data_IF_652095664502
#
_entry.id   IF_652095664502
#
_cell.length_a   1.000
_cell.length_b   1.000
_cell.length_c   1.000
_cell.angle_alpha   90.00
_cell.angle_beta   90.00
_cell.angle_gamma   90.00
#
_symmetry.space_group_name_H-M   'P 1'
#
loop_
_entity.id
_entity.type
_entity.pdbx_description
1 polymer ?
#
# COMPACT_ATOMS: atom_id res chain seq x y z
N UNK A 1 -15.02 -1.83 15.49
CA UNK A 1 -13.53 -2.49 15.17
C UNK A 1 -12.90 -1.66 16.64
N UNK A 2 -11.65 -2.10 16.86
CA UNK A 2 -10.84 -1.67 17.82
C UNK A 2 -9.43 -1.29 16.94
N UNK A 3 -8.77 0.14 17.20
CA UNK A 3 -7.67 0.62 16.92
C UNK A 3 -6.98 0.95 18.66
N UNK A 4 -6.42 0.17 18.98
CA UNK A 4 -5.91 1.19 20.55
C UNK A 4 -4.43 1.24 20.36
N UNK A 5 -4.63 2.62 21.23
CA UNK A 5 -2.81 3.31 21.26
C UNK A 5 -1.86 2.48 21.16
N UNK A 6 -0.50 2.57 20.53
CA UNK A 6 0.66 1.91 21.29
C UNK A 6 0.77 2.06 22.54
N UNK A 7 0.84 3.19 23.45
CA UNK A 7 1.41 3.24 24.48
C UNK A 7 0.22 4.18 25.23
N UNK A 8 -0.90 3.41 25.10
CA UNK A 8 -2.09 3.85 26.05
C UNK A 8 -3.25 2.61 25.45
N UNK A 9 -3.27 1.66 25.69
CA UNK A 9 -3.99 0.64 25.28
C UNK A 9 -5.57 0.30 25.09
N UNK A 10 -5.38 1.19 25.97
CA UNK A 10 -6.65 1.77 26.41
C UNK A 10 -8.04 2.55 26.10
N UNK A 11 -6.97 3.38 25.00
CA UNK A 11 -7.11 4.76 24.69
C UNK A 11 -7.57 4.12 23.20
N UNK A 12 -8.01 4.69 22.10
CA UNK A 12 -8.32 4.38 20.72
C UNK A 12 -7.52 5.26 20.07
N UNK A 13 -6.96 4.84 18.47
CA UNK A 13 -6.34 6.04 17.87
C UNK A 13 -7.42 6.56 17.36
N UNK A 14 -7.57 8.05 17.12
CA UNK A 14 -8.39 9.04 16.53
C UNK A 14 -7.63 9.77 15.24
N UNK A 15 -8.22 10.43 14.76
CA UNK A 15 -7.76 11.23 13.42
C UNK A 15 -6.40 10.60 12.35
N UNK A 16 -6.96 9.42 12.17
CA UNK A 16 -5.52 8.63 11.70
C UNK A 16 -6.52 7.95 10.37
N UNK A 17 -5.59 8.33 9.17
CA UNK A 17 -5.72 7.95 7.97
C UNK A 17 -5.24 7.00 7.35
N UNK A 18 -5.67 5.44 7.30
CA UNK A 18 -5.02 4.19 6.55
C UNK A 18 -5.07 4.19 4.87
N UNK A 19 -4.29 4.06 4.50
CA UNK A 19 -4.77 3.63 2.59
C UNK A 19 -4.35 1.78 2.81
N UNK A 20 -5.41 1.12 1.86
CA UNK A 20 -5.11 -0.13 1.65
C UNK A 20 -6.67 -0.36 1.17
N UNK A 21 -6.84 -1.63 0.79
CA UNK A 21 -7.71 -2.40 -0.17
C UNK A 21 -8.08 -3.59 0.57
N UNK A 22 -9.78 -3.88 0.54
CA UNK A 22 -10.58 -4.96 0.89
C UNK A 22 -10.41 -5.62 0.05
N UNK A 23 -9.90 -7.14 0.52
CA UNK A 23 -9.55 -8.26 -0.46
C UNK A 23 -10.93 -9.54 0.50
N UNK A 24 -11.52 -10.19 -0.59
CA UNK A 24 -12.09 -11.58 -0.06
C UNK A 24 -11.04 -12.40 -0.39
N UNK A 25 -10.54 -13.27 1.16
CA UNK A 25 -9.12 -14.47 1.23
C UNK A 25 -10.42 -15.34 1.65
N UNK A 26 -10.06 -17.09 0.84
CA UNK A 26 -10.27 -17.98 0.90
C UNK A 26 -9.42 -18.50 2.05
N UNK A 27 -9.83 -18.73 3.40
CA UNK A 27 -9.33 -19.27 4.19
C UNK A 27 -9.96 -20.73 4.51
N UNK A 28 -9.37 -21.56 3.80
CA UNK A 28 -9.62 -22.93 3.78
C UNK A 28 -11.03 -22.53 3.15
N UNK A 29 -12.00 -23.50 3.63
CA UNK A 29 -13.80 -23.91 3.02
C UNK A 29 -14.72 -22.28 3.55
N UNK A 30 -13.72 -20.89 4.07
CA UNK A 30 -14.60 -19.92 4.59
C UNK A 30 -13.98 -18.69 3.77
N UNK A 31 -15.03 -18.03 3.21
CA UNK A 31 -14.42 -17.02 2.70
C UNK A 31 -14.26 -15.98 4.03
N UNK A 32 -13.14 -15.13 3.75
CA UNK A 32 -13.08 -13.83 5.09
C UNK A 32 -12.28 -12.58 4.52
N UNK A 33 -13.80 -11.52 4.73
CA UNK A 33 -13.05 -10.37 4.34
C UNK A 33 -11.96 -9.50 5.45
N UNK A 34 -10.58 -8.99 4.18
CA UNK A 34 -9.43 -8.72 5.46
C UNK A 34 -8.99 -7.26 4.53
N UNK A 35 -9.20 -6.31 5.65
CA UNK A 35 -8.55 -4.97 5.18
C UNK A 35 -6.99 -5.44 4.88
N UNK A 36 -6.04 -5.23 3.96
CA UNK A 36 -4.99 -5.15 3.34
C UNK A 36 -4.56 -3.76 3.84
N UNK A 37 -4.05 -3.43 4.68
CA UNK A 37 -3.28 -1.90 4.83
C UNK A 37 -1.89 -1.62 3.97
N UNK A 38 -1.82 -0.99 3.46
CA UNK A 38 -0.56 -0.71 2.81
C UNK A 38 0.28 0.74 2.49
N UNK A 39 -0.19 1.70 3.41
CA UNK A 39 0.37 3.08 3.43
C UNK A 39 -0.55 3.48 4.85
N UNK A 40 -0.27 4.34 5.07
CA UNK A 40 -0.69 5.85 6.22
C UNK A 40 -0.04 7.55 6.15
N UNK A 41 -1.72 7.91 5.88
CA UNK A 41 -1.42 9.39 5.37
C UNK A 41 -0.96 10.04 6.36
N UNK A 42 -1.78 10.17 7.43
CA UNK A 42 -2.08 10.40 8.85
C UNK A 42 -2.06 10.20 10.10
N UNK A 43 -1.52 9.82 11.34
CA UNK A 43 -1.78 9.30 12.20
C UNK A 43 -1.86 10.61 13.83
N UNK A 44 -3.19 10.36 14.12
CA UNK A 44 -3.24 11.55 15.32
C UNK A 44 -3.43 12.40 15.26
N UNK A 45 -3.60 12.90 13.54
CA UNK A 45 -3.74 14.34 13.32
C UNK A 45 -2.57 14.84 13.29
N UNK A 46 -1.54 14.26 13.11
CA UNK A 46 -0.04 14.30 12.18
C UNK A 46 -0.17 13.44 10.72
N UNK A 47 0.31 14.65 9.93
CA UNK A 47 0.87 14.09 8.63
C UNK A 47 1.71 13.72 8.39
N UNK A 48 1.62 12.22 7.93
CA UNK A 48 2.58 11.25 8.08
C UNK A 48 3.31 11.19 6.59
N UNK A 49 2.22 11.47 5.30
CA UNK A 49 2.51 11.80 3.80
C UNK A 49 3.78 11.88 3.41
N UNK A 50 4.29 13.37 4.09
CA UNK A 50 5.39 13.87 3.60
C UNK A 50 6.46 12.85 3.83
N UNK A 51 6.37 11.88 4.78
CA UNK A 51 7.76 11.46 4.91
C UNK A 51 8.10 10.15 3.87
N UNK A 52 9.36 9.75 4.04
CA UNK A 52 9.88 8.36 2.87
C UNK A 52 8.69 7.08 3.28
N UNK A 53 8.88 6.40 2.35
CA UNK A 53 7.68 5.08 2.31
C UNK A 53 7.69 4.41 3.90
N UNK A 54 9.73 3.93 3.90
CA UNK A 54 9.67 3.41 5.08
C UNK A 54 9.51 3.88 6.13
N UNK A 55 9.25 4.98 6.38
CA UNK A 55 9.00 6.06 7.68
C UNK A 55 7.31 5.18 8.16
N UNK A 56 6.65 5.75 6.66
CA UNK A 56 5.37 5.43 6.30
C UNK A 56 4.78 4.29 7.38
N UNK A 57 5.67 3.01 6.51
CA UNK A 57 5.43 1.61 6.47
C UNK A 57 5.44 1.13 8.35
N UNK A 58 6.75 2.08 9.13
CA UNK A 58 7.34 1.66 10.22
C UNK A 58 5.85 2.45 11.06
N UNK A 59 5.20 3.29 10.53
CA UNK A 59 4.41 4.04 11.38
C UNK A 59 3.07 3.23 11.30
N UNK A 60 2.47 2.80 10.21
CA UNK A 60 1.59 1.77 10.06
C UNK A 60 2.04 0.16 10.93
N UNK A 61 2.95 0.17 10.47
CA UNK A 61 3.21 -1.48 11.48
C UNK A 61 3.43 -1.16 13.41
N UNK A 62 3.94 0.18 13.49
CA UNK A 62 4.71 0.15 15.24
C UNK A 62 3.10 0.66 15.57
N UNK A 63 1.89 1.71 15.20
CA UNK A 63 1.22 2.47 15.65
C UNK A 63 -0.13 1.89 15.52
N UNK A 64 -0.16 1.09 14.55
CA UNK A 64 -1.07 0.79 14.18
C UNK A 64 -1.46 -1.51 14.29
N UNK A 65 -0.48 -1.44 13.49
CA UNK A 65 -1.02 -3.11 13.48
C UNK A 65 -0.30 -4.10 14.52
N UNK A 66 1.12 -3.72 15.06
CA UNK A 66 1.41 -4.20 16.45
C UNK A 66 0.30 -4.07 17.58
N UNK A 67 0.32 -2.23 17.92
CA UNK A 67 -0.72 -2.35 19.42
C UNK A 67 -1.85 -3.36 19.52
N UNK A 68 -2.93 -3.41 18.16
CA UNK A 68 -3.86 -3.94 17.82
C UNK A 68 -3.61 -5.78 17.77
N UNK A 69 -2.43 -6.45 17.44
CA UNK A 69 -2.14 -7.89 17.10
C UNK A 69 -1.87 -8.17 18.96
N UNK A 70 -1.18 -7.43 19.54
CA UNK A 70 -0.94 -7.94 21.30
C UNK A 70 -2.12 -7.14 21.78
N UNK A 71 -3.52 -6.53 21.49
CA UNK A 71 -4.40 -6.71 22.40
C UNK A 71 -4.92 -7.51 22.63
N UNK A 72 -5.71 -7.83 23.80
CA UNK A 72 -6.07 -9.27 24.29
C UNK A 72 -7.55 -8.54 25.10
N UNK A 73 -7.80 -7.82 25.14
CA UNK A 73 -8.80 -7.15 25.46
C UNK A 73 -9.84 -7.16 24.33
N UNK A 74 -9.76 -7.49 23.53
CA UNK A 74 -10.98 -7.40 22.43
C UNK A 74 -10.63 -8.78 21.66
N UNK A 75 -12.10 -8.86 21.61
CA UNK A 75 -12.06 -10.48 20.31
C UNK A 75 -12.45 -9.85 19.11
N UNK A 76 -11.28 -9.46 18.12
CA UNK A 76 -10.88 -9.20 17.14
C UNK A 76 -11.37 -10.28 16.24
N UNK A 77 -11.53 -11.54 16.42
CA UNK A 77 -13.02 -12.17 15.16
C UNK A 77 -14.10 -12.11 14.75
N UNK A 78 -14.52 -10.83 15.68
CA UNK A 78 -15.72 -10.69 15.76
C UNK A 78 -16.22 -9.38 14.62
N UNK A 79 -14.88 -8.74 14.31
CA UNK A 79 -15.12 -7.74 13.02
C UNK A 79 -15.30 -8.24 12.19
N UNK A 80 -16.23 -6.99 11.32
CA UNK A 80 -16.45 -7.29 9.86
C UNK A 80 -15.65 -8.09 9.00
N UNK A 81 -14.28 -7.24 9.32
CA UNK A 81 -13.13 -7.82 8.47
C UNK A 81 -11.88 -7.81 9.44
N UNK A 82 -10.75 -8.77 8.92
CA UNK A 82 -9.70 -8.68 9.36
C UNK A 82 -8.52 -7.42 8.92
N UNK A 83 -7.91 -7.14 9.82
CA UNK A 83 -6.72 -6.05 9.36
C UNK A 83 -5.47 -6.28 9.47
N UNK A 84 -4.82 -6.41 8.06
CA UNK A 84 -3.74 -7.16 8.31
C UNK A 84 -2.43 -5.96 7.16
N UNK A 85 -1.52 -5.91 7.82
CA UNK A 85 -0.28 -4.77 6.82
C UNK A 85 0.01 -5.80 5.45
N UNK A 86 0.01 -5.11 4.11
CA UNK A 86 0.36 -6.17 2.83
C UNK A 86 1.43 -5.88 3.13
N UNK A 87 1.66 -7.13 2.67
CA UNK A 87 3.66 -7.52 2.40
C UNK A 87 4.60 -6.51 1.68
N UNK A 88 5.67 -5.88 1.53
CA UNK A 88 6.56 -5.55 1.15
C UNK A 88 7.54 -5.90 0.56
N UNK A 89 7.92 -5.97 -0.85
CA UNK A 89 9.18 -6.46 -1.22
C UNK A 89 9.87 -5.58 -1.77
N UNK A 90 11.31 -5.97 -1.34
CA UNK A 90 12.62 -5.02 -2.38
C UNK A 90 12.34 -4.98 -3.81
N UNK A 91 12.38 -4.25 -5.00
CA UNK A 91 12.27 -4.20 -6.34
C UNK A 91 12.88 -5.42 -6.83
N UNK A 92 14.10 -5.71 -6.34
CA UNK A 92 14.54 -6.97 -6.87
C UNK A 92 14.12 -8.53 -6.64
N UNK A 93 12.95 -9.29 -5.40
CA UNK A 93 12.17 -9.69 -5.48
C UNK A 93 10.96 -9.83 -6.19
N UNK A 94 10.81 -9.04 -7.44
CA UNK A 94 9.57 -8.99 -8.45
C UNK A 94 9.32 -10.40 -8.98
N UNK A 95 10.42 -10.73 -9.29
CA UNK A 95 10.30 -12.41 -10.46
C UNK A 95 9.67 -12.89 -8.93
N UNK A 96 10.42 -13.59 -7.90
CA UNK A 96 9.97 -14.19 -6.50
C UNK A 96 8.08 -13.92 -6.15
N UNK A 97 7.99 -12.54 -6.66
CA UNK A 97 6.82 -11.96 -5.94
C UNK A 97 5.33 -12.64 -7.44
N UNK A 98 6.10 -12.59 -8.24
CA UNK A 98 4.87 -12.93 -9.41
C UNK A 98 5.16 -14.31 -9.60
N UNK A 99 6.19 -14.96 -9.46
CA UNK A 99 5.76 -16.91 -9.75
C UNK A 99 5.51 -17.82 -8.77
N UNK A 100 6.26 -16.73 -7.67
CA UNK A 100 5.71 -17.72 -6.30
C UNK A 100 4.69 -16.95 -5.45
N UNK A 101 5.06 -16.02 -4.91
CA UNK A 101 4.33 -15.21 -4.07
C UNK A 101 2.24 -15.59 -4.05
N UNK A 102 2.35 -14.87 -5.87
CA UNK A 102 0.97 -14.78 -6.03
C UNK A 102 0.10 -16.43 -5.97
N UNK A 103 0.84 -16.89 -6.12
CA UNK A 103 0.27 -17.99 -6.36
C UNK A 103 -0.42 -18.77 -4.87
N UNK A 104 0.56 -18.30 -3.59
CA UNK A 104 0.40 -18.59 -2.52
C UNK A 104 -0.87 -17.53 -1.47
N UNK A 105 -0.95 -16.45 -2.33
CA UNK A 105 -2.13 -15.62 -1.54
C UNK A 105 -3.32 -16.33 -1.90
N UNK A 106 -4.40 -15.94 -1.12
CA UNK A 106 -5.64 -16.78 -1.34
C UNK A 106 -6.72 -15.81 -1.80
N UNK A 107 -6.67 -14.95 -2.69
CA UNK A 107 -7.30 -13.73 -3.06
C UNK A 107 -6.28 -13.70 -4.66
N UNK A 108 -7.78 -12.85 -5.44
CA UNK A 108 -7.06 -12.79 -6.66
C UNK A 108 -5.95 -12.14 -7.03
N UNK A 109 -4.90 -12.20 -7.79
CA UNK A 109 -4.23 -10.86 -8.05
C UNK A 109 -4.35 -10.61 -9.61
N UNK A 110 -4.32 -9.26 -9.89
CA UNK A 110 -4.30 -8.57 -11.32
C UNK A 110 -2.65 -8.36 -11.74
N UNK A 111 -1.51 -8.47 -10.71
CA UNK A 111 -0.48 -8.07 -10.80
C UNK A 111 0.41 -7.45 -9.74
N UNK A 112 1.32 -6.24 -10.07
CA UNK A 112 2.35 -5.85 -9.16
C UNK A 112 2.26 -4.30 -9.28
N UNK A 113 2.40 -3.48 -7.80
CA UNK A 113 2.46 -1.92 -7.82
C UNK A 113 3.51 -1.98 -7.35
N UNK A 114 4.04 -1.10 -8.02
CA UNK A 114 5.87 -0.22 -7.63
C UNK A 114 5.43 0.68 -6.63
N UNK A 115 5.92 1.10 -5.62
CA UNK A 115 5.53 2.28 -4.92
C UNK A 115 6.95 2.57 -4.62
N UNK A 116 7.40 3.56 -4.83
CA UNK A 116 8.60 4.75 -4.61
C UNK A 116 9.18 5.19 -3.16
N UNK A 117 10.56 4.55 -2.99
CA UNK A 117 10.34 4.69 -1.40
C UNK A 117 11.05 6.04 -0.96
N UNK A 118 11.69 7.29 -1.98
CA UNK A 118 11.99 8.44 -1.77
C UNK A 118 10.65 9.42 -1.82
N UNK A 119 9.64 8.99 -2.18
CA UNK A 119 8.86 9.98 -2.66
C UNK A 119 7.66 10.17 -1.23
N UNK A 120 7.56 10.90 -1.06
CA UNK A 120 6.14 11.43 -0.26
C UNK A 120 5.05 10.91 -1.06
N UNK A 121 3.80 10.32 -0.18
CA UNK A 121 2.67 9.93 -0.86
C UNK A 121 2.11 11.32 -1.30
N UNK A 122 1.21 10.86 -2.83
CA UNK A 122 1.17 12.38 -3.33
C UNK A 122 -0.49 12.62 -2.98
N UNK A 123 -1.43 13.50 -2.92
CA UNK A 123 -3.09 13.22 -2.89
C UNK A 123 -3.61 13.96 -4.36
N UNK A 124 -4.15 12.44 -4.68
CA UNK A 124 -4.59 12.32 -6.29
C UNK A 124 -3.77 12.21 -7.23
N UNK A 125 -4.24 11.58 -8.59
CA UNK A 125 -3.84 10.93 -9.53
C UNK A 125 -4.80 10.21 -10.77
N UNK A 126 -4.09 9.99 -11.79
CA UNK A 126 -4.82 9.94 -12.85
C UNK A 126 -5.28 8.32 -12.98
N UNK A 127 -7.12 8.26 -12.66
CA UNK A 127 -7.50 6.75 -12.66
C UNK A 127 -7.48 6.69 -14.31
N UNK A 128 -6.73 5.25 -14.48
CA UNK A 128 -7.09 4.93 -15.70
C UNK A 128 -6.95 3.29 -15.99
N UNK A 129 -8.06 2.61 -16.76
CA UNK A 129 -8.19 1.37 -16.87
C UNK A 129 -6.86 0.51 -17.25
N UNK A 130 -6.26 1.29 -18.25
CA UNK A 130 -5.03 0.30 -18.52
C UNK A 130 -3.96 0.39 -17.92
N UNK A 131 -2.66 -0.66 -17.75
CA UNK A 131 -1.80 -0.76 -17.19
C UNK A 131 -0.96 0.52 -16.72
N UNK A 132 -0.90 0.78 -15.66
CA UNK A 132 -0.12 2.11 -15.44
C UNK A 132 1.36 1.64 -14.91
N UNK A 133 2.35 2.00 -15.95
CA UNK A 133 3.83 2.42 -15.91
C UNK A 133 4.12 3.78 -15.46
N UNK A 134 4.44 3.66 -14.02
CA UNK A 134 5.57 3.83 -13.15
C UNK A 134 6.74 4.67 -13.45
N UNK A 135 7.44 5.59 -13.88
CA UNK A 135 8.41 6.10 -13.94
C UNK A 135 9.27 6.96 -12.66
N UNK A 136 10.25 6.55 -12.13
CA UNK A 136 10.67 7.76 -11.49
C UNK A 136 12.01 8.11 -12.14
N UNK A 137 12.79 9.59 -12.71
CA UNK A 137 13.95 9.71 -13.42
C UNK A 137 14.28 10.12 -12.26
N UNK A 138 15.31 9.53 -11.86
CA UNK A 138 16.55 10.19 -10.96
C UNK A 138 17.40 11.11 -11.94
N UNK A 139 17.55 12.37 -11.25
CA UNK A 139 17.75 13.16 -11.52
C UNK A 139 17.65 14.26 -13.07
N UNK A 140 17.23 15.52 -12.73
CA UNK A 140 17.21 16.74 -13.20
C UNK A 140 16.41 16.58 -15.18
N UNK A 141 15.66 15.87 -15.38
CA UNK A 141 14.98 15.90 -16.60
C UNK A 141 13.79 15.37 -17.12
N UNK A 142 13.20 14.94 -15.92
CA UNK A 142 11.69 15.18 -15.69
C UNK A 142 10.76 15.59 -16.70
N UNK A 143 10.02 14.92 -17.57
CA UNK A 143 9.14 15.64 -18.30
C UNK A 143 8.07 15.87 -17.59
N UNK A 144 7.52 17.71 -18.03
CA UNK A 144 7.04 18.46 -17.21
C UNK A 144 5.66 18.10 -16.63
N UNK A 145 4.81 17.96 -15.86
CA UNK A 145 3.82 17.67 -15.40
C UNK A 145 3.28 16.42 -14.99
N UNK A 146 3.04 15.68 -13.85
CA UNK A 146 2.27 15.05 -13.42
C UNK A 146 3.30 13.62 -13.32
N UNK A 147 3.24 13.53 -11.77
CA UNK A 147 3.89 12.23 -11.26
C UNK A 147 4.63 10.76 -12.03
N UNK A 148 5.20 11.07 -13.21
CA UNK A 148 5.98 10.11 -13.81
C UNK A 148 4.83 8.67 -14.47
N UNK A 149 3.30 8.85 -14.29
CA UNK A 149 2.77 7.90 -14.77
C UNK A 149 2.75 7.91 -15.88
N UNK A 150 2.22 7.50 -16.75
CA UNK A 150 2.18 7.65 -18.58
C UNK A 150 1.73 5.50 -18.54
N UNK A 151 0.11 5.54 -19.43
CA UNK A 151 -0.12 4.54 -20.51
C UNK A 151 0.80 4.10 -21.14
N UNK A 152 0.66 2.56 -21.44
CA UNK A 152 1.24 1.68 -22.03
C UNK A 152 0.97 2.50 -23.88
N UNK A 153 0.05 2.93 -23.87
CA UNK A 153 0.37 3.33 -25.31
C UNK A 153 1.08 4.57 -25.31
N UNK A 154 0.77 5.63 -24.73
CA UNK A 154 1.40 6.94 -24.77
C UNK A 154 2.97 6.88 -24.33
N UNK A 155 2.87 5.34 -23.74
CA UNK A 155 4.79 5.16 -23.24
C UNK A 155 4.88 4.62 -24.73
N UNK A 156 4.34 3.75 -25.65
CA UNK A 156 4.62 3.35 -27.13
C UNK A 156 5.05 4.86 -28.02
N UNK A 157 3.90 5.61 -28.10
CA UNK A 157 4.07 6.92 -28.36
C UNK A 157 5.17 7.85 -28.51
N UNK A 158 6.02 7.85 -26.81
CA UNK A 158 7.15 8.08 -27.06
C UNK A 158 8.19 7.48 -27.16
N UNK A 159 8.43 6.35 -27.37
CA UNK A 159 9.27 5.44 -27.81
C UNK A 159 9.22 6.03 -29.35
N UNK A 160 8.24 5.57 -30.54
CA UNK A 160 8.11 6.59 -31.29
C UNK A 160 9.00 7.55 -31.90
N UNK A 161 8.55 8.87 -31.07
CA UNK A 161 9.10 9.70 -31.27
C UNK A 161 10.66 10.31 -30.92
N UNK A 162 11.05 9.15 -30.12
CA UNK A 162 12.41 9.30 -29.76
C UNK A 162 13.52 9.70 -31.53
N UNK A 163 14.61 9.91 -31.33
CA UNK A 163 15.48 10.44 -32.62
C UNK A 163 16.08 8.72 -32.47
N UNK A 164 15.93 8.01 -33.91
CA UNK A 164 17.14 6.66 -33.95
C UNK A 164 18.38 7.32 -34.08
#
# INVERSE_FOLDING_TARGET
MKFPRRRAPNEFQVNTLIDGLIVEDQDQDTKVARYLAFDIIFLEGTPIWQKKLEKRLQCLQNEIIVPRKNDKSFDYAKEPFRVRMKDHFRLAKTEYMLTKFAKSVTHEVDGVIYTPTEAPYNLGGYECEEPIFKFVASEGGGIPGLDGSISERRLLQYIDSMPK
#
